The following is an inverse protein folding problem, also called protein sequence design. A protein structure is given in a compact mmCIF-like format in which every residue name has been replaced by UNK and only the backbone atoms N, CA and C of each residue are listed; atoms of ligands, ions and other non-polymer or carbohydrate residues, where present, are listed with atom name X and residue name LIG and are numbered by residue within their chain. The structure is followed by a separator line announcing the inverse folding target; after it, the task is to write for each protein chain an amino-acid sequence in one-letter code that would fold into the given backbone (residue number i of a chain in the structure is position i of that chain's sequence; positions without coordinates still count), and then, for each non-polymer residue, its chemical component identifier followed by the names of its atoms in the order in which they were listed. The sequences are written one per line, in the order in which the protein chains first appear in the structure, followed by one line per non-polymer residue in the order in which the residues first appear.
data_IF_790510599976
#
_entry.id   IF_790510599976
#
_cell.length_a   1.000
_cell.length_b   1.000
_cell.length_c   1.000
_cell.angle_alpha   90.00
_cell.angle_beta   90.00
_cell.angle_gamma   90.00
#
_symmetry.space_group_name_H-M   'P 1'
#
loop_
_entity.id
_entity.type
_entity.pdbx_description
1 polymer ?
#
# COMPACT_ATOMS: atom_id res chain seq x y z
N UNK A 1 -27.35 -33.88 -8.04
CA UNK A 1 -25.28 -34.31 -8.23
C UNK A 1 -24.42 -33.91 -6.34
N UNK A 2 -23.67 -35.13 -6.70
CA UNK A 2 -22.97 -34.49 -5.22
C UNK A 2 -21.78 -33.25 -5.64
N UNK A 3 -21.80 -32.26 -5.22
CA UNK A 3 -21.54 -30.93 -5.57
C UNK A 3 -20.04 -30.63 -5.50
N UNK A 4 -19.29 -31.14 -5.64
CA UNK A 4 -18.03 -31.50 -6.17
C UNK A 4 -17.12 -32.10 -5.46
N UNK A 5 -15.34 -32.16 -5.83
CA UNK A 5 -14.58 -32.80 -4.85
C UNK A 5 -13.69 -32.09 -3.90
N UNK A 6 -13.58 -32.62 -2.47
CA UNK A 6 -12.36 -32.02 -1.53
C UNK A 6 -11.06 -31.99 -1.97
N UNK A 7 -10.79 -30.39 -1.89
CA UNK A 7 -9.02 -30.41 -1.68
C UNK A 7 -8.45 -30.90 -0.40
N UNK A 8 -7.59 -31.99 -0.61
CA UNK A 8 -7.21 -32.35 1.10
C UNK A 8 -6.03 -31.19 1.34
N UNK A 9 -5.82 -31.01 2.95
CA UNK A 9 -5.22 -30.35 3.26
C UNK A 9 -4.00 -31.06 4.62
N UNK A 10 -3.38 -31.51 4.23
CA UNK A 10 -2.42 -32.60 4.85
C UNK A 10 -2.37 -32.00 6.45
N UNK A 11 -1.89 -30.71 6.39
CA UNK A 11 -1.72 -30.32 7.40
C UNK A 11 -2.53 -29.85 8.79
N UNK A 12 -4.08 -29.67 7.70
CA UNK A 12 -5.43 -29.67 8.93
C UNK A 12 -5.43 -31.39 9.69
N UNK A 13 -5.07 -32.50 8.89
CA UNK A 13 -4.81 -33.71 9.79
C UNK A 13 -3.14 -34.28 10.01
N UNK A 14 -3.05 -33.60 10.18
CA UNK A 14 -1.45 -33.55 11.14
C UNK A 14 -0.37 -33.75 10.17
N UNK A 15 -0.68 -33.86 9.02
CA UNK A 15 0.47 -34.73 8.10
C UNK A 15 1.29 -33.86 7.55
N UNK A 16 2.24 -33.19 8.26
CA UNK A 16 3.64 -32.58 7.44
C UNK A 16 4.73 -33.38 6.81
N UNK A 17 4.60 -32.74 5.17
CA UNK A 17 5.72 -32.93 3.92
C UNK A 17 6.45 -32.81 4.19
N UNK A 18 7.75 -32.81 5.48
CA UNK A 18 8.78 -32.48 5.69
C UNK A 18 9.65 -33.46 5.74
N UNK A 19 10.60 -33.20 5.98
CA UNK A 19 12.06 -34.39 6.01
C UNK A 19 11.96 -35.30 7.60
N UNK A 20 11.24 -34.78 8.61
CA UNK A 20 11.20 -34.61 9.93
C UNK A 20 9.57 -35.08 10.12
N UNK A 21 8.92 -35.34 9.29
CA UNK A 21 7.54 -35.72 9.07
C UNK A 21 6.52 -34.78 10.23
N UNK A 22 7.36 -32.94 10.84
CA UNK A 22 6.56 -32.32 11.58
C UNK A 22 6.56 -31.42 11.09
N UNK A 23 6.07 -30.45 11.52
CA UNK A 23 5.78 -28.73 11.84
C UNK A 23 7.05 -27.93 11.64
N UNK A 24 7.79 -27.48 10.94
CA UNK A 24 9.55 -26.56 10.92
C UNK A 24 9.47 -25.30 11.20
N UNK A 25 9.54 -25.16 12.57
CA UNK A 25 9.70 -23.91 12.69
C UNK A 25 11.33 -23.37 12.64
N UNK A 26 10.70 -21.71 12.31
CA UNK A 26 12.11 -21.08 11.85
C UNK A 26 12.27 -19.74 12.91
N UNK A 27 13.06 -19.06 13.33
CA UNK A 27 13.57 -17.92 13.90
C UNK A 27 14.15 -17.16 12.71
N UNK A 28 13.84 -15.72 12.88
CA UNK A 28 14.38 -14.89 11.83
C UNK A 28 14.41 -13.70 12.33
N UNK A 29 15.46 -13.16 12.14
CA UNK A 29 15.47 -11.28 12.56
C UNK A 29 14.60 -10.25 12.07
N UNK A 30 14.03 -9.55 13.14
CA UNK A 30 13.64 -8.53 12.35
C UNK A 30 13.92 -7.63 11.27
N UNK A 31 13.49 -7.13 10.09
CA UNK A 31 13.61 -6.17 9.25
C UNK A 31 13.95 -5.02 9.83
N UNK A 32 15.46 -4.41 9.48
CA UNK A 32 15.76 -3.13 9.75
C UNK A 32 15.29 -1.65 8.82
N UNK A 33 14.05 -1.06 9.38
CA UNK A 33 13.93 -0.22 7.69
C UNK A 33 14.83 1.06 8.17
N UNK A 34 15.63 1.64 7.87
CA UNK A 34 16.43 2.81 7.93
C UNK A 34 15.43 3.94 7.13
N UNK A 35 14.94 4.75 7.63
CA UNK A 35 14.30 6.26 6.52
C UNK A 35 14.85 7.15 7.25
N UNK A 36 15.32 8.10 5.88
CA UNK A 36 15.56 9.07 6.13
C UNK A 36 14.45 10.40 6.43
N UNK A 37 15.33 11.54 7.06
CA UNK A 37 14.24 12.84 7.20
C UNK A 37 13.40 12.86 6.39
N UNK A 38 11.94 13.07 6.36
CA UNK A 38 10.92 13.39 5.45
C UNK A 38 10.63 11.74 4.55
N UNK A 39 11.49 10.58 4.82
CA UNK A 39 10.60 9.25 4.15
C UNK A 39 9.43 9.02 5.24
N UNK A 40 8.83 8.13 4.33
CA UNK A 40 8.11 7.00 4.50
C UNK A 40 8.05 5.42 3.91
N UNK A 41 7.70 4.77 5.17
CA UNK A 41 7.56 3.38 4.49
C UNK A 41 5.69 3.23 3.70
N UNK A 42 5.54 3.42 2.61
CA UNK A 42 4.60 2.84 1.74
C UNK A 42 4.18 1.33 1.33
N UNK A 43 3.12 1.27 2.02
CA UNK A 43 2.23 -0.05 1.46
C UNK A 43 0.73 0.34 0.36
N UNK A 44 0.96 -0.17 -0.73
CA UNK A 44 -0.06 -0.50 -1.52
C UNK A 44 -1.41 -1.46 -0.75
N UNK A 45 -2.86 -0.68 -1.07
CA UNK A 45 -3.72 -1.85 -0.62
C UNK A 45 -5.28 -1.86 -1.75
N UNK A 46 -5.90 -2.60 -1.55
CA UNK A 46 -6.99 -2.32 -2.19
C UNK A 46 -8.05 -2.22 -1.74
N UNK A 47 -8.67 -1.31 -2.18
CA UNK A 47 -10.07 -0.31 -2.39
C UNK A 47 -11.44 -1.36 -2.07
N UNK A 48 -12.49 -1.29 -1.15
CA UNK A 48 -13.54 -2.10 -0.80
C UNK A 48 -14.16 -2.40 -2.16
N UNK A 49 -14.28 -1.84 -3.03
CA UNK A 49 -15.04 -1.97 -4.55
C UNK A 49 -14.31 -2.34 -5.77
N UNK A 50 -12.98 -3.57 -5.68
CA UNK A 50 -12.25 -3.48 -6.00
C UNK A 50 -11.95 -5.25 -6.21
N UNK A 51 -11.46 -5.87 -7.12
CA UNK A 51 -10.99 -7.14 -7.20
C UNK A 51 -9.76 -6.95 -8.33
N UNK A 52 -8.25 -7.22 -8.11
CA UNK A 52 -7.21 -6.68 -8.51
C UNK A 52 -7.19 -5.51 -8.87
N UNK A 53 -6.98 -5.56 -10.74
CA UNK A 53 -7.18 -4.46 -11.33
C UNK A 53 -8.27 -3.94 -11.74
N UNK A 54 -9.54 -4.89 -11.29
CA UNK A 54 -10.77 -4.25 -11.78
C UNK A 54 -11.17 -3.63 -10.72
N UNK A 55 -11.55 -2.35 -10.94
CA UNK A 55 -12.47 -1.24 -10.26
C UNK A 55 -13.50 -1.54 -10.65
N UNK A 56 -14.38 -1.90 -9.63
CA UNK A 56 -16.21 -2.06 -9.37
C UNK A 56 -16.92 -0.18 -9.20
N UNK A 57 -15.87 0.57 -8.43
CA UNK A 57 -16.80 1.98 -7.77
C UNK A 57 -15.36 2.67 -7.30
N UNK A 58 -15.88 3.57 -7.19
CA UNK A 58 -14.57 4.55 -6.79
C UNK A 58 -15.05 4.37 -5.20
N UNK A 59 -16.02 4.19 -4.47
CA UNK A 59 -15.89 4.25 -2.56
C UNK A 59 -15.39 3.39 -2.44
N UNK A 60 -14.74 3.37 -1.17
CA UNK A 60 -14.02 2.90 -0.20
C UNK A 60 -15.12 2.70 1.22
N UNK A 61 -16.00 1.97 1.19
CA UNK A 61 -16.64 1.93 2.55
C UNK A 61 -15.99 1.63 3.84
N UNK A 62 -14.83 1.15 3.59
CA UNK A 62 -14.41 0.58 4.88
C UNK A 62 -13.34 1.64 5.39
N UNK A 63 -13.21 2.51 4.72
CA UNK A 63 -12.50 3.89 4.70
C UNK A 63 -12.70 5.38 4.60
N UNK A 64 -14.42 5.37 4.17
CA UNK A 64 -15.01 6.59 4.19
C UNK A 64 -14.46 7.14 2.69
N UNK A 65 -13.70 6.65 2.37
CA UNK A 65 -13.48 7.37 0.89
C UNK A 65 -14.77 7.38 -0.07
N UNK A 66 -15.07 8.35 -0.50
CA UNK A 66 -15.51 8.33 -1.68
C UNK A 66 -15.43 9.38 -3.38
N UNK A 67 -15.37 8.53 -4.58
CA UNK A 67 -15.56 9.71 -5.49
C UNK A 67 -14.17 9.39 -6.51
N UNK A 68 -13.08 8.78 -5.23
CA UNK A 68 -11.23 8.86 -6.19
C UNK A 68 -10.90 7.93 -5.49
N UNK A 69 -9.75 7.78 -5.57
CA UNK A 69 -8.77 6.45 -5.67
C UNK A 69 -7.27 6.95 -5.68
N UNK A 70 -6.92 8.20 -6.43
CA UNK A 70 -5.44 8.58 -5.85
C UNK A 70 -5.36 8.92 -4.56
N UNK A 71 -5.53 8.53 -3.68
CA UNK A 71 -5.32 9.14 -2.27
C UNK A 71 -3.91 8.45 -1.35
N UNK A 72 -3.38 9.41 -0.25
CA UNK A 72 -2.12 9.34 0.63
C UNK A 72 -2.58 9.03 2.03
N UNK A 73 -2.82 7.96 2.55
CA UNK A 73 -3.63 7.62 3.92
C UNK A 73 -2.12 7.99 4.86
N UNK A 74 -2.60 9.09 5.97
CA UNK A 74 -1.23 9.69 6.57
C UNK A 74 -1.57 9.61 8.07
N UNK A 75 -0.64 9.66 8.62
CA UNK A 75 -0.76 9.87 10.43
C UNK A 75 -1.22 11.18 10.71
N UNK A 76 -1.65 11.64 11.55
CA UNK A 76 -2.24 13.45 11.67
C UNK A 76 -1.18 13.77 12.28
N UNK A 77 -0.42 13.49 12.86
CA UNK A 77 0.46 14.09 13.54
C UNK A 77 2.05 14.36 12.51
N UNK A 78 2.35 13.17 11.66
CA UNK A 78 3.31 13.13 10.17
C UNK A 78 2.46 14.37 9.56
N UNK A 79 1.34 14.66 9.23
CA UNK A 79 0.69 16.02 8.28
C UNK A 79 1.23 17.09 8.98
N UNK A 80 0.55 17.38 10.34
CA UNK A 80 0.94 18.50 10.87
C UNK A 80 2.32 18.78 10.89
N UNK A 81 3.40 17.91 11.45
CA UNK A 81 4.72 17.78 11.23
C UNK A 81 5.04 18.39 9.61
N UNK A 82 5.03 17.74 8.89
CA UNK A 82 5.17 18.28 7.26
C UNK A 82 4.45 19.33 6.76
N UNK A 83 3.70 19.96 7.40
CA UNK A 83 3.41 21.23 6.86
C UNK A 83 1.78 21.19 6.04
N UNK A 84 1.77 19.66 5.58
CA UNK A 84 0.45 19.39 4.55
C UNK A 84 -0.70 19.31 5.69
N UNK A 85 -1.88 19.49 4.78
CA UNK A 85 -3.32 19.36 5.08
C UNK A 85 -4.23 18.47 4.88
N UNK A 86 -5.89 17.98 5.25
CA UNK A 86 -6.35 17.14 4.31
C UNK A 86 -6.85 17.57 3.71
N UNK A 87 -6.82 16.54 1.82
CA UNK A 87 -7.68 17.34 0.91
C UNK A 87 -6.40 18.04 0.24
N UNK A 88 -5.09 18.27 0.80
CA UNK A 88 -3.84 18.65 0.33
C UNK A 88 -3.29 17.48 -1.63
N UNK A 89 -3.29 18.10 -2.63
CA UNK A 89 -2.92 17.27 -3.82
C UNK A 89 -1.32 17.51 -3.21
N UNK A 90 -0.85 15.94 -3.29
CA UNK A 90 0.39 16.09 -3.39
C UNK A 90 1.32 15.19 -4.32
N UNK A 91 2.76 14.70 -4.59
CA UNK A 91 3.25 13.98 -5.23
C UNK A 91 4.27 13.42 -4.69
N UNK A 92 3.74 11.84 -4.90
CA UNK A 92 5.05 10.90 -4.35
C UNK A 92 5.81 10.22 -5.05
N UNK A 93 7.38 10.29 -4.56
CA UNK A 93 8.25 9.68 -5.11
C UNK A 93 8.87 8.83 -4.19
N UNK A 94 9.07 7.42 -5.20
CA UNK A 94 10.18 6.36 -4.72
C UNK A 94 11.45 6.43 -4.54
N UNK A 95 12.16 6.15 -3.58
CA UNK A 95 13.69 6.17 -3.55
C UNK A 95 14.01 4.25 -3.48
N UNK A 96 14.99 4.17 -4.42
CA UNK A 96 15.43 2.57 -4.80
C UNK A 96 16.87 2.83 -5.26
N UNK A 97 17.99 2.54 -4.94
CA UNK A 97 19.24 1.95 -5.27
C UNK A 97 19.58 2.76 -6.24
N UNK A 98 19.20 4.63 -5.93
CA UNK A 98 19.49 5.36 -6.09
C UNK A 98 18.65 6.25 -7.47
N UNK A 99 17.97 5.23 -7.51
CA UNK A 99 16.62 5.25 -8.86
C UNK A 99 15.21 6.26 -7.68
N UNK A 100 15.03 6.98 -8.62
CA UNK A 100 13.36 7.99 -8.05
C UNK A 100 12.37 7.66 -9.50
N UNK A 101 11.22 7.42 -8.53
CA UNK A 101 10.36 7.48 -9.61
C UNK A 101 8.72 8.24 -8.97
N UNK A 102 8.05 9.11 -10.02
CA UNK A 102 6.88 9.87 -9.10
C UNK A 102 5.61 10.05 -9.59
N UNK A 103 5.08 9.36 -8.77
CA UNK A 103 3.82 9.17 -8.81
C UNK A 103 2.82 10.57 -8.74
N UNK A 104 2.30 11.33 -9.46
CA UNK A 104 1.57 12.96 -9.70
C UNK A 104 0.15 12.61 -8.67
N UNK A 105 0.00 14.00 -8.02
CA UNK A 105 -1.66 14.02 -7.78
C UNK A 105 -2.48 13.20 -6.56
N UNK A 106 -1.67 12.82 -5.57
CA UNK A 106 -2.60 12.08 -4.73
C UNK A 106 -3.72 13.35 -3.32
N UNK A 107 -4.48 12.77 -2.93
CA UNK A 107 -4.87 13.46 -2.41
C UNK A 107 -4.54 12.86 -0.63
N UNK A 108 -4.44 13.85 0.10
CA UNK A 108 -4.14 13.68 1.79
C UNK A 108 -5.14 13.08 2.36
N UNK A 109 -5.26 12.23 3.16
CA UNK A 109 -6.27 11.44 4.01
C UNK A 109 -5.66 11.48 5.50
N UNK A 110 -6.21 11.90 6.34
CA UNK A 110 -5.53 11.51 7.98
C UNK A 110 -6.37 10.13 7.73
N UNK A 111 -5.80 8.99 8.46
CA UNK A 111 -5.64 7.74 9.09
C UNK A 111 -5.18 7.45 9.95
N UNK A 112 -5.54 6.86 10.31
CA UNK A 112 -5.23 5.50 12.24
C UNK A 112 -4.33 4.75 11.54
N UNK A 113 -2.76 5.31 10.60
CA UNK A 113 -1.68 4.32 10.77
C UNK A 113 -0.58 4.69 10.97
N UNK A 114 0.13 4.09 11.89
CA UNK A 114 1.84 4.13 12.54
C UNK A 114 2.51 5.42 12.02
N UNK A 115 2.90 5.78 12.82
CA UNK A 115 4.03 7.29 12.16
C UNK A 115 5.01 6.68 11.26
N UNK A 116 5.20 7.17 10.44
CA UNK A 116 6.22 7.17 9.06
C UNK A 116 5.90 6.02 8.30
N UNK A 117 4.46 5.60 8.43
CA UNK A 117 4.38 4.56 7.23
C UNK A 117 3.23 5.87 6.10
N UNK A 118 3.14 5.03 5.14
CA UNK A 118 1.86 5.92 4.13
C UNK A 118 1.25 4.39 3.88
N UNK A 119 -0.53 4.79 2.94
CA UNK A 119 -1.13 3.59 2.33
C UNK A 119 -1.53 4.33 0.93
N UNK A 120 -1.60 3.46 0.20
CA UNK A 120 -2.08 4.17 -1.12
C UNK A 120 -3.21 3.21 -1.76
N UNK A 121 -3.67 3.23 -2.74
CA UNK A 121 -4.69 2.04 -3.71
C UNK A 121 -3.70 1.81 -4.47
N UNK A 122 -3.66 0.15 -4.69
CA UNK A 122 -3.26 -0.42 -6.12
C UNK A 122 -4.64 -0.15 -7.26
N UNK A 123 -4.26 0.16 -8.54
CA UNK A 123 -3.21 0.37 -8.87
C UNK A 123 -2.22 1.30 -8.84
N UNK A 124 -2.72 2.46 -8.22
CA UNK A 124 -2.66 4.20 -8.58
C UNK A 124 -1.18 4.51 -7.99
N UNK A 125 -0.90 3.78 -7.32
CA UNK A 125 0.73 3.73 -6.94
C UNK A 125 2.11 2.65 -7.71
N UNK A 126 1.73 1.76 -8.72
CA UNK A 126 2.41 0.72 -9.12
C UNK A 126 3.91 1.40 -9.62
N UNK A 127 3.58 2.64 -10.25
CA UNK A 127 4.98 3.15 -10.51
C UNK A 127 5.79 3.12 -9.60
N UNK A 128 5.40 3.52 -8.35
CA UNK A 128 6.73 3.56 -7.37
C UNK A 128 6.95 1.94 -6.63
N UNK A 129 6.85 1.05 -7.12
CA UNK A 129 7.41 -0.08 -6.95
C UNK A 129 8.54 -0.77 -7.71
N UNK A 130 9.56 -0.60 -7.19
CA UNK A 130 10.94 -1.06 -7.78
C UNK A 130 10.87 -2.24 -8.66
N UNK A 131 11.15 -2.80 -9.49
CA UNK A 131 10.90 -4.13 -10.13
C UNK A 131 12.09 -4.87 -9.28
N UNK A 132 12.98 -4.32 -9.25
CA UNK A 132 13.88 -4.82 -8.80
C UNK A 132 13.73 -5.15 -6.97
N UNK A 133 12.63 -4.62 -6.20
CA UNK A 133 12.62 -4.51 -5.37
C UNK A 133 11.93 -6.03 -4.93
N UNK A 134 12.85 -6.79 -4.42
CA UNK A 134 11.61 -8.55 -4.58
C UNK A 134 12.30 -8.67 -2.76
N UNK A 135 11.52 -9.88 -2.35
CA UNK A 135 11.85 -10.83 -1.31
C UNK A 135 12.83 -12.03 -1.54
N UNK A 136 14.00 -12.03 -0.87
CA UNK A 136 15.04 -12.62 -1.03
C UNK A 136 15.05 -14.12 -1.53
N UNK A 137 13.97 -14.54 -1.28
CA UNK A 137 13.83 -16.57 -1.78
C UNK A 137 12.59 -16.35 -2.76
N UNK A 138 11.42 -15.94 -2.84
CA UNK A 138 10.66 -15.67 -3.54
C UNK A 138 10.55 -14.76 -4.95
N UNK A 139 11.00 -13.69 -4.71
CA UNK A 139 11.16 -12.99 -5.93
C UNK A 139 9.85 -12.05 -6.36
N UNK A 140 8.95 -12.11 -4.84
CA UNK A 140 7.71 -11.61 -4.88
C UNK A 140 7.98 -9.95 -4.88
N UNK A 141 7.59 -9.24 -5.61
CA UNK A 141 7.13 -7.59 -5.00
C UNK A 141 7.43 -7.13 -4.13
N UNK A 142 8.12 -5.75 -3.41
CA UNK A 142 8.32 -5.51 -2.08
C UNK A 142 6.96 -4.27 -2.27
N UNK A 143 5.46 -4.53 -2.72
CA UNK A 143 4.27 -3.77 -2.93
C UNK A 143 3.91 -3.13 -1.48
N UNK A 144 4.68 -4.01 -0.42
CA UNK A 144 3.97 -3.37 1.02
C UNK A 144 5.67 -2.21 1.94
N UNK A 145 6.19 -2.11 1.37
CA UNK A 145 7.80 -1.82 2.02
C UNK A 145 8.57 -0.84 0.58
N UNK A 146 7.84 0.34 0.44
CA UNK A 146 8.59 0.76 -0.57
C UNK A 146 8.77 2.36 0.08
N UNK A 147 9.78 2.82 0.17
CA UNK A 147 10.58 4.37 1.02
C UNK A 147 9.80 5.12 -0.22
N UNK A 148 9.65 5.69 0.14
CA UNK A 148 8.55 7.83 -0.51
C UNK A 148 8.64 8.56 0.59
N UNK A 149 8.93 9.31 -0.82
CA UNK A 149 8.97 10.98 0.04
C UNK A 149 7.66 11.63 -0.50
N UNK A 150 7.20 12.29 0.14
CA UNK A 150 5.78 13.25 -0.50
C UNK A 150 5.91 14.47 -0.03
N UNK A 151 5.89 15.39 -1.42
CA UNK A 151 5.88 16.58 -2.01
C UNK A 151 4.30 17.63 -2.09
N UNK A 152 4.18 19.11 -1.77
CA UNK A 152 2.83 19.62 -2.94
C UNK A 152 3.15 19.32 -4.06
N UNK A 153 2.13 18.87 -4.26
CA UNK A 153 2.25 18.89 -6.12
C UNK A 153 2.41 20.54 -6.97
N UNK A 154 2.81 20.13 -7.69
CA UNK A 154 2.99 21.44 -8.34
C UNK A 154 2.15 21.88 -9.54
N UNK A 155 1.09 20.85 -9.43
CA UNK A 155 0.00 20.96 -10.59
C UNK A 155 -1.28 20.57 -9.59
N UNK A 156 -1.75 21.20 -8.56
CA UNK A 156 -2.84 21.02 -7.64
C UNK A 156 -4.18 21.04 -8.31
N UNK A 157 -4.32 21.51 -9.81
CA UNK A 157 -5.60 20.68 -10.50
C UNK A 157 -5.84 19.51 -10.31
N UNK A 158 -6.30 18.95 -9.35
CA UNK A 158 -7.17 17.82 -9.06
C UNK A 158 -7.92 16.98 -10.42
N UNK A 159 -7.68 17.58 -11.70
CA UNK A 159 -8.36 16.84 -12.60
C UNK A 159 -7.86 15.53 -12.36
N UNK A 160 -8.86 14.74 -11.78
CA UNK A 160 -9.21 13.68 -11.79
C UNK A 160 -9.96 13.24 -12.74
N UNK A 161 -9.71 12.57 -13.46
CA UNK A 161 -10.65 11.86 -15.10
C UNK A 161 -11.69 11.35 -14.04
N UNK A 162 -11.86 11.15 -13.20
CA UNK A 162 -13.19 10.59 -12.29
C UNK A 162 -12.55 10.98 -10.62
N UNK A 163 -13.76 12.40 -10.58
CA UNK A 163 -14.22 12.64 -9.27
C UNK A 163 -13.38 13.34 -8.30
N UNK A 164 -14.32 13.98 -7.66
CA UNK A 164 -13.27 14.91 -5.81
C UNK A 164 -14.05 13.60 -4.97
N UNK A 165 -12.89 13.98 -3.85
CA UNK A 165 -12.41 12.98 -2.97
C UNK A 165 -13.21 13.41 -2.07
N UNK A 166 -14.92 12.81 -1.69
CA UNK A 166 -15.51 13.26 -0.49
C UNK A 166 -14.91 12.72 0.63
N UNK A 167 -14.18 13.48 1.43
CA UNK A 167 -13.99 13.49 3.28
C UNK A 167 -14.68 14.20 3.98
N UNK A 168 -15.78 12.89 3.95
CA UNK A 168 -17.10 13.27 5.38
C UNK A 168 -16.31 13.27 6.44
N UNK A 169 -16.61 13.78 7.38
CA UNK A 169 -15.95 14.34 8.84
C UNK A 169 -17.12 12.81 9.50
#
# INVERSE_FOLDING_TARGET
RPGGFYLPNAAREGVFKTKSGRAEFTVHALPQHELTQGQFMMMTIRSHDQYNTTIYGLDDRYRGIHGGRRVVLLNEEDIKERGLYAGQVVDLTSHFEGQERTALRFLVVPYHIPRRCAATYFPEANVLVPIGSVAEKSNTPASKSVVISIRPSANPSAAFDHDQVDLKE
#
